data_IF_929113750253
#
_entry.id   IF_929113750253
#
_cell.length_a   1.000
_cell.length_b   1.000
_cell.length_c   1.000
_cell.angle_alpha   90.00
_cell.angle_beta   90.00
_cell.angle_gamma   90.00
#
_symmetry.space_group_name_H-M   'P 1'
#
loop_
_entity.id
_entity.type
_entity.pdbx_description
1 polymer ?
#
# COMPACT_ATOMS: atom_id res chain seq x y z
N UNK A 1 11.14 -57.71 -0.64
CA UNK A 1 11.21 -56.46 -0.01
C UNK A 1 12.10 -55.42 -0.37
N UNK A 2 11.67 -54.05 0.13
CA UNK A 2 12.12 -52.89 -0.59
C UNK A 2 11.37 -51.86 -0.13
N UNK A 3 11.96 -51.07 0.63
CA UNK A 3 11.22 -50.34 1.36
C UNK A 3 10.99 -48.63 0.62
N UNK A 4 9.83 -48.01 0.68
CA UNK A 4 9.76 -46.87 0.30
C UNK A 4 10.22 -45.57 1.28
N UNK A 5 11.53 -44.88 1.33
CA UNK A 5 11.60 -43.73 1.62
C UNK A 5 10.64 -42.56 2.06
N UNK A 6 10.19 -42.30 2.73
CA UNK A 6 9.43 -40.93 2.88
C UNK A 6 10.54 -39.94 3.48
N UNK A 7 10.20 -38.64 2.73
CA UNK A 7 11.27 -37.00 3.12
C UNK A 7 10.03 -36.58 4.55
N UNK A 8 10.34 -36.59 5.39
CA UNK A 8 9.66 -35.02 6.14
C UNK A 8 11.07 -34.26 7.15
N UNK A 9 11.50 -33.04 6.03
CA UNK A 9 12.39 -32.20 6.93
C UNK A 9 11.79 -30.49 6.63
N UNK A 10 11.22 -30.34 5.73
CA UNK A 10 10.93 -28.66 5.17
C UNK A 10 9.90 -27.89 6.69
N UNK A 11 9.22 -28.75 6.80
CA UNK A 11 7.89 -28.35 7.90
C UNK A 11 8.21 -27.98 9.37
N UNK A 12 9.27 -28.66 9.65
CA UNK A 12 9.40 -28.44 11.29
C UNK A 12 10.20 -27.48 11.59
N UNK A 13 11.12 -26.69 10.49
CA UNK A 13 12.10 -25.65 10.03
C UNK A 13 11.34 -24.10 10.63
N UNK A 14 10.49 -24.10 9.57
CA UNK A 14 9.89 -22.54 9.92
C UNK A 14 9.21 -22.95 10.90
N UNK A 15 8.44 -24.02 11.63
CA UNK A 15 7.75 -23.90 12.49
C UNK A 15 8.57 -23.85 14.04
N UNK A 16 9.43 -24.45 14.10
CA UNK A 16 10.92 -24.32 15.14
C UNK A 16 11.19 -22.64 14.80
N UNK A 17 11.75 -22.32 13.53
CA UNK A 17 11.66 -20.31 13.55
C UNK A 17 10.77 -19.82 14.01
N UNK A 18 9.51 -19.88 13.68
CA UNK A 18 8.20 -19.18 14.18
C UNK A 18 8.27 -19.33 16.04
N UNK A 19 8.45 -20.77 16.48
CA UNK A 19 8.21 -20.63 17.58
C UNK A 19 9.61 -20.11 18.68
N UNK A 20 10.52 -19.99 17.58
CA UNK A 20 11.52 -19.03 18.47
C UNK A 20 11.88 -17.57 18.34
N UNK A 21 11.22 -17.11 17.34
CA UNK A 21 10.66 -15.75 17.67
C UNK A 21 9.47 -15.28 18.27
N UNK A 22 8.43 -16.31 18.19
CA UNK A 22 7.29 -15.82 19.45
C UNK A 22 7.44 -16.17 21.15
N UNK A 23 8.58 -17.05 21.27
CA UNK A 23 9.26 -16.78 22.43
C UNK A 23 10.25 -16.01 22.53
N UNK A 24 10.75 -15.35 21.88
CA UNK A 24 11.82 -13.96 22.01
C UNK A 24 11.12 -12.84 22.33
N UNK A 25 10.00 -12.67 21.38
CA UNK A 25 9.15 -11.41 20.89
C UNK A 25 8.31 -11.90 23.16
N UNK A 26 8.07 -13.21 22.99
CA UNK A 26 7.53 -12.81 24.69
C UNK A 26 8.12 -12.90 25.96
N UNK A 27 9.20 -13.16 26.00
CA UNK A 27 10.37 -12.56 26.51
C UNK A 27 10.71 -11.59 26.78
N UNK A 28 11.11 -10.85 25.81
CA UNK A 28 11.13 -9.31 25.44
C UNK A 28 9.95 -8.40 26.08
N UNK A 29 8.91 -8.98 25.82
CA UNK A 29 7.45 -8.46 26.48
C UNK A 29 7.27 -8.35 27.73
N UNK A 30 8.27 -9.54 28.05
CA UNK A 30 8.03 -10.04 30.32
C UNK A 30 8.82 -9.32 30.96
N UNK A 31 10.20 -9.24 30.13
CA UNK A 31 11.56 -7.81 30.62
C UNK A 31 10.89 -6.30 31.06
N UNK A 32 10.00 -5.82 29.62
CA UNK A 32 9.82 -4.74 29.60
C UNK A 32 8.69 -4.38 30.88
N UNK A 33 7.46 -5.31 31.11
CA UNK A 33 6.38 -5.36 32.06
C UNK A 33 6.88 -5.03 33.53
N UNK A 34 8.20 -4.44 33.86
CA UNK A 34 8.56 -4.30 35.25
C UNK A 34 8.78 -2.69 35.25
N UNK A 35 8.41 -1.76 34.47
CA UNK A 35 9.02 -0.32 34.77
C UNK A 35 8.29 0.83 34.38
N UNK A 36 6.78 0.52 34.45
CA UNK A 36 5.92 1.82 33.55
C UNK A 36 4.99 2.58 34.86
N UNK A 37 5.96 3.50 36.03
CA UNK A 37 5.01 4.31 36.91
C UNK A 37 5.49 5.39 36.61
N UNK A 38 6.32 6.21 35.75
CA UNK A 38 6.30 7.53 35.20
C UNK A 38 5.22 8.50 34.56
N UNK A 39 4.83 9.27 34.52
CA UNK A 39 3.97 10.25 33.72
C UNK A 39 4.73 10.27 32.39
N UNK A 40 4.05 9.60 31.82
CA UNK A 40 4.49 9.72 30.22
C UNK A 40 4.56 11.15 29.60
N UNK A 41 5.17 11.54 28.97
CA UNK A 41 5.66 13.02 28.34
C UNK A 41 6.49 12.75 26.79
N UNK A 42 5.77 12.61 25.83
CA UNK A 42 6.91 12.45 24.20
C UNK A 42 7.62 13.53 24.43
N UNK A 43 7.10 14.90 25.06
CA UNK A 43 8.59 15.81 24.96
C UNK A 43 9.70 15.67 25.63
N UNK A 44 10.06 14.69 26.69
CA UNK A 44 11.05 14.59 27.32
C UNK A 44 11.98 13.58 26.62
N UNK A 45 11.60 13.56 25.27
CA UNK A 45 12.62 13.05 24.93
C UNK A 45 13.64 13.64 23.72
N UNK A 46 14.51 13.10 24.18
CA UNK A 46 16.07 13.78 23.84
C UNK A 46 16.25 13.71 21.81
N UNK A 47 16.07 12.46 21.64
CA UNK A 47 16.02 12.15 19.94
C UNK A 47 15.35 11.16 19.70
N UNK A 48 14.33 10.67 18.54
CA UNK A 48 13.48 10.24 17.86
C UNK A 48 13.64 8.55 18.55
N UNK A 49 15.34 7.90 18.90
CA UNK A 49 15.25 6.57 19.56
C UNK A 49 14.95 6.17 21.29
N UNK A 50 15.25 6.99 21.71
CA UNK A 50 14.84 7.69 22.83
C UNK A 50 13.09 7.86 22.67
N UNK A 51 12.58 8.76 22.10
CA UNK A 51 11.23 8.42 21.70
C UNK A 51 10.42 7.15 22.15
N UNK A 52 11.18 6.18 20.80
CA UNK A 52 10.54 4.72 20.55
C UNK A 52 10.65 4.25 21.96
N UNK A 53 11.84 4.26 22.70
CA UNK A 53 12.15 3.32 23.50
C UNK A 53 11.32 3.55 24.34
N UNK A 54 10.86 4.58 25.21
CA UNK A 54 10.06 5.56 25.48
C UNK A 54 8.18 5.15 25.57
N UNK A 55 7.93 5.18 23.62
CA UNK A 55 6.46 4.58 23.82
C UNK A 55 6.56 3.30 24.07
N UNK A 56 7.22 2.15 23.68
CA UNK A 56 7.67 0.32 24.15
C UNK A 56 7.11 0.50 25.43
N UNK A 57 7.36 1.18 25.91
CA UNK A 57 7.52 1.28 27.52
C UNK A 57 6.08 1.53 28.17
N UNK A 58 5.38 2.62 27.42
CA UNK A 58 4.10 2.68 27.66
C UNK A 58 3.23 2.20 26.86
N UNK A 59 3.29 1.71 26.06
CA UNK A 59 2.20 0.37 25.31
C UNK A 59 1.46 -0.67 26.19
N UNK A 60 2.82 -0.90 27.15
CA UNK A 60 1.93 -1.66 28.14
C UNK A 60 0.76 -1.29 29.15
N UNK A 61 1.21 -0.31 29.27
CA UNK A 61 0.21 0.56 30.54
C UNK A 61 -1.32 -0.30 30.38
N UNK A 62 -1.80 -0.24 31.62
CA UNK A 62 -2.96 -0.73 31.90
C UNK A 62 -4.25 0.26 31.46
N UNK A 63 -4.04 1.39 31.16
CA UNK A 63 -5.17 2.53 30.91
C UNK A 63 -4.79 2.63 29.50
N UNK A 64 -5.80 2.67 28.88
CA UNK A 64 -6.21 3.07 27.39
C UNK A 64 -5.86 4.41 26.72
N UNK A 65 -6.23 5.33 27.34
CA UNK A 65 -5.88 6.66 26.62
C UNK A 65 -4.38 7.16 26.87
N UNK A 66 -4.02 6.67 27.78
CA UNK A 66 -2.02 6.88 27.67
C UNK A 66 -1.63 6.08 27.05
N UNK A 67 -2.54 4.66 26.26
CA UNK A 67 -1.67 4.25 25.47
C UNK A 67 -1.74 4.51 23.90
N UNK A 68 -3.44 5.14 23.85
CA UNK A 68 -3.26 5.50 22.87
C UNK A 68 -2.56 7.27 22.37
N UNK A 69 -2.17 7.61 23.55
CA UNK A 69 -1.23 8.93 23.65
C UNK A 69 0.31 7.99 22.42
N UNK A 70 0.59 7.38 23.65
CA UNK A 70 2.20 6.60 23.30
C UNK A 70 1.80 6.07 21.89
N UNK A 71 0.51 5.26 21.28
CA UNK A 71 0.85 5.11 19.94
C UNK A 71 1.08 6.01 18.74
N UNK A 72 0.08 6.96 19.38
CA UNK A 72 0.46 8.76 18.61
C UNK A 72 1.56 9.17 18.36
N UNK A 73 2.17 8.78 19.45
CA UNK A 73 3.64 9.81 19.97
C UNK A 73 4.51 8.60 18.86
N UNK A 74 4.55 7.61 18.71
CA UNK A 74 5.08 6.40 18.29
C UNK A 74 5.04 6.96 16.68
N UNK A 75 3.92 7.12 16.21
CA UNK A 75 3.34 6.89 14.60
C UNK A 75 4.12 8.52 14.62
N UNK A 76 4.13 9.74 15.11
CA UNK A 76 4.63 10.87 14.76
C UNK A 76 6.10 10.57 15.11
N UNK A 77 7.15 9.72 15.67
CA UNK A 77 8.37 10.05 15.39
C UNK A 77 8.72 8.65 14.14
N UNK A 78 8.19 7.41 13.59
CA UNK A 78 8.43 6.95 12.45
C UNK A 78 8.06 7.83 11.45
N UNK A 79 7.07 8.70 10.95
CA UNK A 79 6.80 9.66 10.14
C UNK A 79 8.22 11.00 10.33
N UNK A 80 8.31 11.09 11.18
CA UNK A 80 9.76 11.90 11.25
C UNK A 80 11.25 11.36 11.24
N UNK A 81 11.26 9.88 11.16
CA UNK A 81 12.68 9.17 10.70
C UNK A 81 13.00 8.87 9.13
N UNK A 82 13.95 8.96 9.34
CA UNK A 82 14.60 8.82 7.72
C UNK A 82 14.36 7.12 7.54
N UNK A 83 14.30 6.23 6.52
CA UNK A 83 14.34 4.79 6.72
C UNK A 83 15.59 4.64 6.84
N UNK A 84 15.53 3.66 7.72
CA UNK A 84 16.67 2.86 8.76
C UNK A 84 16.66 1.38 7.64
N UNK A 85 18.06 1.35 7.80
CA UNK A 85 18.60 -0.20 7.12
C UNK A 85 18.08 -1.52 8.00
N UNK A 86 17.79 -1.41 9.01
CA UNK A 86 17.33 -2.08 9.98
C UNK A 86 17.14 -1.10 11.87
N UNK A 87 15.78 -1.11 11.82
CA UNK A 87 15.70 -1.28 13.21
C UNK A 87 15.36 -2.80 13.45
N UNK A 88 16.43 -2.83 14.74
CA UNK A 88 16.61 -4.14 15.57
C UNK A 88 15.37 -5.02 16.06
N UNK A 89 15.74 -5.45 17.08
CA UNK A 89 15.21 -6.77 17.77
C UNK A 89 14.14 -5.36 18.57
N UNK A 90 13.82 -4.05 18.20
CA UNK A 90 12.79 -3.44 17.97
C UNK A 90 11.32 -3.19 17.73
N UNK A 91 11.56 -3.63 15.92
CA UNK A 91 10.73 -3.74 14.87
C UNK A 91 9.70 -4.33 15.78
N UNK A 92 10.07 -5.85 16.06
CA UNK A 92 8.95 -6.87 15.97
C UNK A 92 8.41 -6.65 17.26
N UNK A 93 8.81 -5.96 18.32
CA UNK A 93 8.64 -5.67 19.93
C UNK A 93 7.34 -4.32 20.02
N UNK A 94 7.62 -3.40 18.02
CA UNK A 94 6.56 -2.07 18.07
C UNK A 94 5.58 -3.19 17.46
N UNK A 95 5.77 -4.26 16.18
CA UNK A 95 4.81 -4.56 15.53
C UNK A 95 3.75 -5.40 16.83
N UNK A 96 4.47 -6.55 17.71
CA UNK A 96 4.06 -7.31 18.68
C UNK A 96 2.93 -6.26 19.41
N UNK A 97 3.48 -5.28 20.12
CA UNK A 97 2.61 -4.26 21.18
C UNK A 97 1.49 -3.63 19.73
N UNK A 98 1.77 -3.38 18.65
CA UNK A 98 0.54 -2.94 17.91
C UNK A 98 -0.49 -3.75 17.57
N UNK A 99 0.07 -5.16 17.27
CA UNK A 99 -0.76 -6.56 17.17
C UNK A 99 -1.55 -6.61 18.77
N UNK A 100 -1.04 -6.63 19.85
CA UNK A 100 -1.63 -6.36 21.15
C UNK A 100 -3.32 -5.71 20.44
N UNK A 101 -2.97 -4.05 20.52
CA UNK A 101 -3.43 -3.24 20.64
C UNK A 101 -4.83 -3.50 19.66
N UNK A 102 -4.69 -3.85 18.52
CA UNK A 102 -5.21 -4.65 17.38
C UNK A 102 -6.25 -5.75 17.86
N UNK A 103 -5.85 -6.64 17.97
CA UNK A 103 -6.64 -8.10 19.20
C UNK A 103 -7.27 -7.27 19.79
N UNK A 104 -7.08 -6.01 20.69
CA UNK A 104 -7.68 -6.43 21.95
C UNK A 104 -9.16 -5.53 21.61
N UNK A 105 -9.31 -4.81 20.30
CA UNK A 105 -10.03 -3.92 19.37
C UNK A 105 -11.39 -5.21 18.60
N UNK A 106 -10.85 -6.33 18.59
CA UNK A 106 -11.71 -7.35 17.94
C UNK A 106 -12.60 -7.33 18.24
N UNK A 107 -13.47 -7.73 19.69
CA UNK A 107 -14.74 -7.38 19.92
C UNK A 107 -15.54 -6.14 19.17
N UNK A 108 -16.13 -5.89 18.41
CA UNK A 108 -17.11 -4.71 17.77
C UNK A 108 -17.46 -3.88 19.14
N UNK A 109 -17.24 -2.56 18.48
CA UNK A 109 -17.49 -1.42 19.70
C UNK A 109 -16.60 -1.60 20.94
N UNK A 110 -15.57 -2.23 21.20
CA UNK A 110 -14.77 -2.32 22.08
C UNK A 110 -13.81 -0.56 22.43
N UNK A 111 -14.21 -0.13 23.55
CA UNK A 111 -13.45 1.39 23.87
C UNK A 111 -11.98 1.49 23.25
N UNK A 112 -11.56 0.66 22.53
CA UNK A 112 -9.82 0.52 22.16
C UNK A 112 -9.76 0.50 20.43
N UNK A 113 -11.32 1.38 19.61
CA UNK A 113 -11.48 1.10 18.55
C UNK A 113 -9.72 2.46 17.97
N UNK A 114 -10.32 3.54 18.85
CA UNK A 114 -8.99 4.61 18.27
C UNK A 114 -7.27 3.99 18.20
N UNK A 115 -7.66 3.40 19.43
CA UNK A 115 -6.22 2.53 19.66
C UNK A 115 -5.38 1.90 18.73
N UNK A 116 -6.73 0.89 18.03
CA UNK A 116 -6.83 -0.11 16.86
C UNK A 116 -6.07 0.72 15.57
N UNK A 117 -6.66 1.82 15.45
CA UNK A 117 -6.00 2.64 14.49
C UNK A 117 -5.04 3.39 13.99
N UNK A 118 -4.78 3.61 15.29
CA UNK A 118 -3.08 4.48 15.48
C UNK A 118 -2.41 3.27 15.73
N UNK A 119 -2.32 1.93 15.70
CA UNK A 119 -1.67 0.58 15.76
C UNK A 119 -1.29 0.35 14.16
N UNK A 120 -2.37 0.05 13.26
CA UNK A 120 -2.39 0.08 11.86
C UNK A 120 -1.47 0.84 11.17
N UNK A 121 -1.69 2.15 11.43
CA UNK A 121 -1.19 3.59 10.83
C UNK A 121 0.08 3.27 11.20
N UNK A 122 1.04 2.74 12.62
CA UNK A 122 2.26 2.70 13.18
C UNK A 122 2.81 1.31 12.26
N UNK A 123 2.18 0.68 11.69
CA UNK A 123 2.55 -0.84 11.41
C UNK A 123 2.86 -0.28 9.99
N UNK A 124 1.82 0.06 9.63
CA UNK A 124 2.11 0.63 8.01
C UNK A 124 3.53 1.79 7.96
N UNK A 125 3.64 2.77 8.61
CA UNK A 125 4.59 3.92 8.76
C UNK A 125 5.91 3.12 9.36
N UNK A 126 5.77 1.93 10.20
CA UNK A 126 7.07 1.05 10.49
C UNK A 126 7.37 0.06 8.89
N UNK A 127 6.58 -0.02 8.41
CA UNK A 127 7.08 -0.78 7.06
C UNK A 127 7.61 0.61 6.08
N UNK A 128 7.42 1.34 6.24
CA UNK A 128 8.08 2.49 4.75
C UNK A 128 9.33 2.98 5.80
N UNK A 129 9.44 2.93 6.70
CA UNK A 129 10.33 3.44 7.19
C UNK A 129 11.88 2.18 7.56
N UNK A 130 11.39 0.52 7.49
CA UNK A 130 12.35 -0.69 7.12
C UNK A 130 12.74 -0.42 5.54
N UNK A 131 14.12 -0.56 5.94
CA UNK A 131 14.65 -1.43 4.16
C UNK A 131 14.65 -2.42 3.92
N UNK A 132 15.47 -3.27 5.08
CA UNK A 132 15.32 -4.92 5.34
C UNK A 132 14.69 -4.98 5.37
N UNK A 133 13.69 -4.99 6.66
CA UNK A 133 12.71 -5.69 7.73
C UNK A 133 11.32 -5.44 7.03
N UNK A 134 10.72 -5.20 5.94
CA UNK A 134 9.36 -4.73 5.60
C UNK A 134 9.16 -6.38 4.94
N UNK A 135 10.23 -6.87 4.53
CA UNK A 135 9.33 -8.63 4.01
C UNK A 135 9.20 -9.05 5.49
N UNK A 136 10.01 -9.90 6.13
CA UNK A 136 9.41 -9.87 7.60
C UNK A 136 8.18 -10.14 8.33
N UNK A 137 8.31 -7.80 8.44
CA UNK A 137 7.10 -7.52 9.17
C UNK A 137 5.97 -7.85 8.14
N UNK A 138 5.68 -8.09 6.79
CA UNK A 138 4.41 -8.53 5.89
C UNK A 138 4.31 -9.85 6.12
N UNK A 139 5.05 -10.41 6.50
CA UNK A 139 4.71 -12.33 6.50
C UNK A 139 3.99 -12.02 8.32
N UNK A 140 4.43 -11.07 8.98
CA UNK A 140 4.10 -11.50 10.84
C UNK A 140 2.63 -10.56 10.65
N UNK A 141 2.57 -9.59 9.28
CA UNK A 141 1.45 -8.80 9.80
C UNK A 141 0.24 -9.18 8.59
N UNK A 142 0.50 -10.19 7.68
CA UNK A 142 -0.65 -10.20 6.34
C UNK A 142 -1.34 -11.21 6.87
N UNK A 143 -1.34 -11.92 8.19
CA UNK A 143 -2.47 -13.11 8.68
C UNK A 143 -3.03 -12.21 9.57
N UNK A 144 -3.12 -11.05 10.60
CA UNK A 144 -3.86 -10.25 11.37
C UNK A 144 -4.41 -9.27 10.51
N UNK A 145 -4.31 -8.91 9.52
CA UNK A 145 -4.58 -7.92 8.58
C UNK A 145 -5.72 -8.53 7.77
N UNK A 146 -5.22 -9.31 7.14
CA UNK A 146 -6.18 -10.15 5.81
C UNK A 146 -7.30 -10.66 7.13
N UNK A 147 -7.09 -11.20 8.31
CA UNK A 147 -8.15 -11.58 9.09
C UNK A 147 -9.29 -10.22 9.54
N UNK A 148 -8.71 -9.27 9.70
CA UNK A 148 -9.20 -8.03 10.18
C UNK A 148 -9.97 -7.70 8.62
N UNK A 149 -9.56 -7.24 7.73
CA UNK A 149 -10.25 -6.86 6.20
C UNK A 149 -11.48 -7.87 5.93
N UNK A 150 -11.31 -9.43 6.50
CA UNK A 150 -12.49 -10.33 5.86
C UNK A 150 -13.34 -10.11 7.00
N UNK A 151 -13.54 -9.86 8.26
CA UNK A 151 -14.38 -9.09 8.80
C UNK A 151 -15.60 -8.15 7.85
N UNK A 152 -16.44 -8.96 8.21
CA UNK A 152 -18.21 -8.11 8.12
C UNK A 152 -18.32 -6.83 8.83
N UNK A 153 -17.74 -5.76 8.67
CA UNK A 153 -17.37 -4.55 9.61
C UNK A 153 -19.23 -3.94 9.56
N UNK A 154 -19.32 -3.74 10.89
CA UNK A 154 -20.58 -2.76 11.22
C UNK A 154 -20.42 -1.04 10.67
N UNK A 155 -21.61 -0.21 10.30
CA UNK A 155 -20.94 0.89 10.21
C UNK A 155 -20.47 1.70 10.98
N UNK A 156 -20.22 1.35 12.54
CA UNK A 156 -19.34 2.24 13.16
C UNK A 156 -17.72 1.73 13.20
N UNK A 157 -17.55 0.35 12.79
CA UNK A 157 -15.92 -0.16 12.75
C UNK A 157 -15.90 0.70 11.68
N UNK A 158 -16.31 1.04 10.45
CA UNK A 158 -15.62 1.91 9.08
C UNK A 158 -14.29 2.23 8.64
N UNK A 159 -14.14 3.09 10.06
CA UNK A 159 -12.81 3.70 10.12
C UNK A 159 -11.88 2.50 10.27
N UNK A 160 -12.04 1.71 11.28
CA UNK A 160 -10.95 1.08 11.69
C UNK A 160 -10.57 -0.01 10.61
N UNK A 161 -11.85 -0.78 9.68
CA UNK A 161 -11.66 -1.23 8.31
C UNK A 161 -10.53 -0.74 7.17
N UNK A 162 -11.24 0.74 7.41
CA UNK A 162 -10.15 1.80 6.04
C UNK A 162 -8.77 1.87 7.02
N UNK A 163 -8.28 1.72 8.08
CA UNK A 163 -6.88 1.60 8.83
C UNK A 163 -6.39 0.51 8.57
N UNK A 164 -6.87 -0.78 8.48
CA UNK A 164 -6.40 -1.90 8.16
C UNK A 164 -6.38 -2.21 6.43
N UNK A 165 -7.08 -1.85 5.82
CA UNK A 165 -6.66 -2.29 4.64
C UNK A 165 -5.86 -0.74 3.88
N UNK A 166 -5.46 0.21 4.35
CA UNK A 166 -4.52 1.32 3.81
C UNK A 166 -2.94 0.46 4.81
N UNK A 167 -3.26 -0.35 5.73
CA UNK A 167 -2.01 -0.43 6.61
C UNK A 167 -1.55 -1.77 5.79
N UNK A 168 -2.59 -2.79 4.94
CA UNK A 168 -2.09 -4.35 4.28
C UNK A 168 -2.14 -3.56 2.78
N UNK A 169 -2.11 -2.23 2.27
CA UNK A 169 -2.06 -1.75 1.24
C UNK A 169 -0.23 -1.66 0.88
N UNK A 170 -0.07 -0.92 2.22
CA UNK A 170 1.29 -0.02 2.89
C UNK A 170 2.26 -1.45 2.42
N UNK A 171 1.64 -2.53 4.29
CA UNK A 171 2.88 -2.77 4.49
C UNK A 171 3.21 -4.09 2.82
N UNK A 172 2.26 -4.42 2.23
CA UNK A 172 2.59 -5.11 1.27
C UNK A 172 3.03 -4.31 0.01
N UNK A 173 2.98 -3.04 -0.15
CA UNK A 173 4.03 -2.62 -1.04
C UNK A 173 5.36 -2.33 -0.55
N UNK A 174 5.51 -1.93 0.76
CA UNK A 174 7.14 -2.01 0.95
C UNK A 174 7.82 -3.74 1.61
N UNK A 175 6.96 -4.21 1.44
CA UNK A 175 7.61 -5.79 2.01
C UNK A 175 7.25 -6.97 1.31
N UNK A 176 6.99 -6.88 0.00
CA UNK A 176 6.52 -8.14 -1.16
C UNK A 176 7.95 -7.69 -1.60
N UNK A 177 8.45 -9.45 -1.41
CA UNK A 177 9.51 -9.41 -2.72
C UNK A 177 9.03 -10.24 -3.62
N UNK A 178 7.98 -11.43 -3.72
CA UNK A 178 7.97 -11.62 -4.72
C UNK A 178 6.17 -11.84 -4.79
N UNK A 179 5.78 -11.80 -6.29
CA UNK A 179 5.02 -11.38 -6.98
C UNK A 179 3.36 -11.51 -6.02
N UNK A 180 3.61 -13.17 -6.08
CA UNK A 180 2.92 -14.40 -4.64
C UNK A 180 2.05 -13.10 -3.66
N UNK A 181 3.12 -12.23 -3.14
CA UNK A 181 3.04 -11.11 -1.96
C UNK A 181 1.65 -10.53 -2.08
N UNK A 182 2.12 -9.78 -3.10
CA UNK A 182 0.91 -8.97 -3.42
C UNK A 182 -0.30 -9.71 -3.91
N UNK A 183 -0.42 -10.66 -5.05
CA UNK A 183 -1.34 -11.43 -5.24
C UNK A 183 -2.35 -11.60 -3.85
N UNK A 184 -1.87 -12.34 -2.67
CA UNK A 184 -2.64 -12.64 -2.31
C UNK A 184 -2.82 -11.58 -1.03
N UNK A 185 -2.60 -9.88 -1.48
CA UNK A 185 -3.69 -9.50 -0.79
C UNK A 185 -3.83 -8.49 -1.90
N UNK A 186 -3.85 -8.68 -2.94
CA UNK A 186 -4.92 -8.14 -4.13
C UNK A 186 -5.99 -9.12 -3.53
N UNK A 187 -6.08 -10.04 -3.45
CA UNK A 187 -7.29 -11.13 -3.31
C UNK A 187 -8.07 -10.51 -2.10
N UNK A 188 -7.16 -10.68 -0.84
CA UNK A 188 -7.79 -10.34 -0.24
C UNK A 188 -8.66 -8.60 0.09
N UNK A 189 -8.55 -7.88 -0.38
CA UNK A 189 -8.70 -6.83 -0.91
C UNK A 189 -10.11 -6.78 -1.97
N UNK A 190 -9.56 -7.65 -2.57
CA UNK A 190 -10.93 -7.46 -3.86
C UNK A 190 -11.80 -8.52 -2.92
N UNK A 191 -11.70 -9.39 -2.49
CA UNK A 191 -12.84 -9.91 -1.53
C UNK A 191 -13.41 -8.88 -0.61
N UNK A 192 -13.32 -8.09 -0.05
CA UNK A 192 -13.84 -6.75 0.52
C UNK A 192 -14.89 -6.10 -0.66
N UNK A 193 -14.55 -5.88 -1.74
CA UNK A 193 -15.29 -5.06 -2.50
C UNK A 193 -16.48 -5.66 -2.94
N UNK A 194 -16.08 -6.92 -3.35
CA UNK A 194 -16.70 -8.04 -4.14
C UNK A 194 -17.02 -9.39 -3.29
N UNK A 195 -17.78 -9.62 -2.15
CA UNK A 195 -17.49 -10.46 -1.06
C UNK A 195 -18.39 -12.36 -2.16
N UNK A 196 -17.40 -12.54 -1.54
CA UNK A 196 -18.06 -14.27 -2.54
C UNK A 196 -19.31 -14.69 -1.24
N UNK A 197 -20.27 -15.39 -2.45
CA UNK A 197 -21.15 -16.06 -1.78
C UNK A 197 -21.41 -16.74 -1.11
N UNK A 198 -20.31 -17.54 -0.52
CA UNK A 198 -19.38 -18.49 0.75
C UNK A 198 -19.82 -17.39 2.06
N UNK A 199 -19.47 -16.47 2.00
CA UNK A 199 -19.63 -15.53 3.58
C UNK A 199 -20.98 -14.61 3.43
N UNK A 200 -22.41 -14.86 2.25
CA UNK A 200 -23.90 -14.49 2.57
C UNK A 200 -24.41 -15.17 3.61
N UNK A 201 -24.08 -16.14 4.52
CA UNK A 201 -25.64 -16.70 5.25
C UNK A 201 -26.67 -15.92 5.45
N UNK A 202 -26.78 -14.57 4.85
CA UNK A 202 -27.97 -14.15 4.86
C UNK A 202 -28.57 -14.10 3.36
N UNK A 203 -30.14 -14.05 3.48
CA UNK A 203 -31.07 -14.05 3.21
C UNK A 203 -31.04 -13.18 1.96
N UNK A 204 -31.12 -12.75 0.39
CA UNK A 204 -30.42 -11.74 -0.16
C UNK A 204 -31.07 -10.57 -0.36
N UNK A 205 -31.94 -10.36 0.60
CA UNK A 205 -32.73 -8.97 0.83
C UNK A 205 -32.06 -8.12 2.43
N UNK A 206 -31.40 -8.96 3.20
CA UNK A 206 -30.71 -8.99 4.36
C UNK A 206 -28.92 -8.36 3.82
N UNK A 207 -28.37 -8.16 3.15
CA UNK A 207 -27.19 -8.68 2.91
C UNK A 207 -26.53 -7.16 3.09
N UNK A 208 -25.81 -6.54 4.41
CA UNK A 208 -25.70 -5.36 4.84
C UNK A 208 -24.41 -5.13 3.76
N UNK A 209 -24.95 -4.03 3.00
CA UNK A 209 -24.17 -3.42 1.68
C UNK A 209 -22.64 -2.74 2.49
N UNK A 210 -21.73 -3.06 2.31
CA UNK A 210 -20.54 -2.60 2.35
C UNK A 210 -20.46 -0.95 2.15
N UNK A 211 -20.15 -0.29 3.39
CA UNK A 211 -20.43 1.30 3.38
C UNK A 211 -19.61 1.63 2.41
N UNK A 212 -19.58 3.39 1.29
CA UNK A 212 -19.14 3.86 0.29
C UNK A 212 -17.62 4.03 0.85
N UNK A 213 -17.67 4.42 2.41
CA UNK A 213 -16.37 4.94 2.59
C UNK A 213 -15.16 3.45 2.59
N UNK A 214 -15.64 2.33 2.92
CA UNK A 214 -15.08 1.29 2.93
C UNK A 214 -14.41 0.70 1.29
N UNK A 215 -15.62 1.00 0.66
CA UNK A 215 -15.49 0.22 -0.64
C UNK A 215 -14.34 1.70 -1.51
N UNK A 216 -14.16 2.67 -0.90
CA UNK A 216 -13.42 3.53 -1.87
C UNK A 216 -12.03 3.21 -0.97
N UNK A 217 -11.96 3.10 0.02
CA UNK A 217 -10.75 2.43 0.57
C UNK A 217 -10.06 1.16 0.10
N UNK A 218 -11.03 0.21 -0.16
CA UNK A 218 -10.52 -1.16 -0.62
C UNK A 218 -10.34 -1.23 -2.19
N UNK A 219 -10.81 -0.26 -3.23
CA UNK A 219 -10.36 0.00 -4.49
C UNK A 219 -9.68 0.44 -4.30
N UNK A 220 -9.49 2.15 -4.01
CA UNK A 220 -7.95 2.43 -3.85
C UNK A 220 -6.64 1.77 -3.38
N UNK A 221 -6.60 0.92 -2.29
CA UNK A 221 -5.85 0.07 -1.53
C UNK A 221 -5.45 -0.78 -2.98
N UNK A 222 -6.43 -1.65 -3.81
CA UNK A 222 -6.30 -2.37 -4.36
C UNK A 222 -5.43 -2.25 -5.42
N UNK A 223 -5.86 -0.60 -6.25
CA UNK A 223 -5.69 -0.13 -7.58
C UNK A 223 -4.13 0.02 -6.74
N UNK A 224 -4.15 0.89 -5.85
CA UNK A 224 -2.20 1.42 -5.25
C UNK A 224 -1.35 -0.23 -5.61
N UNK A 225 -2.08 -0.92 -4.96
CA UNK A 225 -1.09 -2.52 -4.97
C UNK A 225 -1.49 -3.37 -7.31
N UNK A 226 -2.33 -3.17 -7.76
CA UNK A 226 -1.99 -3.17 -9.03
C UNK A 226 -0.68 -2.81 -10.22
N UNK A 227 -0.52 -1.34 -9.22
CA UNK A 227 0.22 -0.87 -10.02
C UNK A 227 1.93 -1.24 -9.46
N UNK A 228 1.87 -1.80 -8.56
CA UNK A 228 3.31 -2.59 -8.11
C UNK A 228 3.71 -4.32 -8.09
N UNK A 229 2.12 -4.68 -9.02
CA UNK A 229 2.58 -6.07 -10.07
C UNK A 229 3.54 -6.38 -10.95
N UNK A 230 4.55 -6.85 -10.78
CA UNK A 230 4.98 -6.85 -12.83
C UNK A 230 4.18 -7.69 -13.41
N UNK A 231 3.26 -7.19 -14.17
CA UNK A 231 2.20 -7.96 -14.89
C UNK A 231 2.93 -8.32 -16.64
N UNK A 232 3.26 -9.44 -16.69
CA UNK A 232 3.72 -9.50 -18.54
C UNK A 232 2.76 -9.79 -18.99
N UNK A 233 2.69 -9.52 -20.29
CA UNK A 233 1.50 -9.64 -21.34
C UNK A 233 0.53 -10.95 -21.66
N UNK A 234 1.99 -12.11 -21.06
CA UNK A 234 1.86 -13.49 -21.53
C UNK A 234 1.07 -13.94 -19.80
N UNK A 235 0.87 -13.00 -18.88
CA UNK A 235 0.15 -13.24 -17.45
C UNK A 235 -0.97 -12.66 -18.19
N UNK A 236 -1.39 -11.77 -18.39
CA UNK A 236 -2.48 -11.43 -18.77
C UNK A 236 -3.36 -11.87 -19.99
N UNK A 237 -2.75 -12.49 -20.78
CA UNK A 237 -3.14 -13.37 -21.81
C UNK A 237 -3.85 -14.72 -20.92
N UNK A 238 -3.23 -15.55 -20.20
CA UNK A 238 -3.38 -16.60 -19.28
C UNK A 238 -4.51 -15.93 -18.49
N UNK A 239 -4.46 -15.32 -18.02
CA UNK A 239 -5.53 -14.80 -17.00
C UNK A 239 -6.73 -13.82 -17.70
N UNK A 240 -7.01 -13.75 -18.76
CA UNK A 240 -7.79 -13.13 -19.83
C UNK A 240 -9.26 -13.17 -18.97
N UNK A 241 -9.70 -14.26 -18.78
CA UNK A 241 -11.19 -14.09 -18.10
C UNK A 241 -11.19 -13.45 -17.12
N UNK A 242 -10.03 -13.62 -16.54
CA UNK A 242 -10.06 -12.81 -14.90
C UNK A 242 -10.05 -11.55 -14.84
N UNK A 243 -9.20 -10.97 -15.91
CA UNK A 243 -9.07 -9.62 -16.28
C UNK A 243 -10.31 -9.14 -16.74
N UNK A 244 -10.73 -9.68 -17.86
CA UNK A 244 -12.30 -9.44 -18.18
C UNK A 244 -13.42 -9.28 -17.49
N UNK A 245 -13.39 -10.15 -16.18
CA UNK A 245 -14.11 -10.22 -15.11
C UNK A 245 -13.86 -9.00 -14.08
N UNK A 246 -12.67 -8.95 -13.80
CA UNK A 246 -12.53 -7.96 -13.06
C UNK A 246 -12.53 -6.27 -13.70
N UNK A 247 -12.25 -6.12 -14.36
CA UNK A 247 -12.97 -5.02 -15.35
C UNK A 247 -14.39 -4.54 -15.56
N UNK A 248 -15.27 -5.32 -15.96
CA UNK A 248 -16.85 -5.45 -15.69
C UNK A 248 -16.92 -5.36 -14.23
N UNK A 249 -16.18 -5.89 -13.68
CA UNK A 249 -16.80 -5.46 -12.17
C UNK A 249 -16.77 -3.96 -11.48
N UNK A 250 -15.36 -3.54 -11.81
CA UNK A 250 -14.99 -2.42 -11.44
C UNK A 250 -15.82 -1.06 -12.86
N UNK A 251 -16.14 -1.85 -14.11
CA UNK A 251 -17.04 -0.43 -14.42
C UNK A 251 -18.70 -0.93 -13.70
N UNK A 252 -19.18 -1.75 -13.32
CA UNK A 252 -20.44 -1.55 -12.10
C UNK A 252 -20.27 -0.87 -11.65
N UNK A 253 -18.71 -0.41 -10.52
CA UNK A 253 -18.79 0.49 -9.78
C UNK A 253 -19.11 1.93 -10.45
N UNK A 254 -18.91 2.20 -11.46
CA UNK A 254 -19.16 3.33 -12.08
C UNK A 254 -20.85 4.01 -11.95
N UNK A 255 -21.23 2.92 -11.74
CA UNK A 255 -23.16 3.54 -11.30
C UNK A 255 -23.42 3.49 -10.21
N UNK A 256 -22.63 3.51 -9.18
CA UNK A 256 -23.00 3.06 -7.71
C UNK A 256 -23.09 4.57 -7.19
N UNK A 257 -24.12 4.82 -6.00
CA UNK A 257 -24.80 5.98 -5.83
C UNK A 257 -23.81 7.23 -4.95
N UNK A 258 -22.98 6.68 -4.94
CA UNK A 258 -21.96 7.14 -3.96
C UNK A 258 -21.08 7.59 -5.16
N UNK A 259 -20.44 9.04 -4.87
CA UNK A 259 -19.24 10.12 -5.69
C UNK A 259 -18.09 9.22 -5.85
N UNK A 260 -17.88 9.31 -4.39
CA UNK A 260 -16.31 8.61 -4.17
C UNK A 260 -15.82 7.72 -4.79
N UNK A 261 -16.98 6.63 -4.58
CA UNK A 261 -16.87 5.21 -4.90
C UNK A 261 -16.81 5.13 -7.09
N UNK A 262 -17.18 5.95 -7.45
CA UNK A 262 -17.30 6.38 -8.79
C UNK A 262 -16.21 6.83 -9.10
N UNK A 263 -15.39 7.78 -8.45
CA UNK A 263 -14.02 8.03 -8.91
C UNK A 263 -13.04 7.34 -8.40
N UNK A 264 -13.47 6.99 -7.46
CA UNK A 264 -12.08 5.24 -7.44
C UNK A 264 -12.27 4.10 -8.15
N UNK A 265 -13.31 3.98 -8.79
CA UNK A 265 -13.37 2.61 -9.83
C UNK A 265 -13.09 3.50 -11.11
N UNK A 266 -13.46 4.83 -11.41
CA UNK A 266 -12.79 5.36 -12.59
C UNK A 266 -10.82 5.23 -12.72
N UNK A 267 -10.63 6.13 -11.18
CA UNK A 267 -8.58 5.52 -11.27
C UNK A 267 -8.49 4.62 -11.49
N UNK A 268 -9.40 3.32 -11.06
CA UNK A 268 -8.66 1.68 -11.13
C UNK A 268 -9.15 1.54 -12.59
N UNK A 269 -10.12 1.56 -13.19
CA UNK A 269 -9.66 1.77 -14.59
C UNK A 269 -8.85 2.10 -15.91
N UNK A 270 -8.45 3.61 -15.14
CA UNK A 270 -7.50 4.50 -15.77
C UNK A 270 -6.22 3.68 -15.54
N UNK A 271 -5.81 3.50 -14.60
CA UNK A 271 -4.50 2.39 -14.16
C UNK A 271 -4.73 1.05 -15.01
N UNK A 272 -5.88 -0.05 -15.36
CA UNK A 272 -5.94 -1.11 -15.81
C UNK A 272 -5.85 -1.01 -17.28
N UNK A 273 -6.44 0.22 -17.71
CA UNK A 273 -6.30 0.58 -19.54
C UNK A 273 -4.75 1.34 -19.34
N UNK A 274 -4.00 2.07 -18.77
CA UNK A 274 -2.71 2.05 -18.62
C UNK A 274 -1.38 0.80 -18.55
N UNK A 275 -1.80 0.21 -17.78
CA UNK A 275 -0.89 -1.05 -17.72
C UNK A 275 -1.73 -2.31 -18.77
N UNK A 276 -1.96 -1.92 -19.45
CA UNK A 276 -3.09 -2.90 -20.69
C UNK A 276 -3.62 -4.13 -20.36
N UNK A 277 -4.45 -4.26 -19.46
CA UNK A 277 -4.77 -5.26 -18.36
C UNK A 277 -6.44 -5.11 -19.22
N UNK A 278 -6.76 -4.61 -20.03
CA UNK A 278 -8.08 -4.31 -20.94
C UNK A 278 -8.13 -5.10 -22.06
N UNK A 279 -6.82 -5.30 -22.64
CA UNK A 279 -6.78 -5.90 -24.42
C UNK A 279 -7.41 -6.80 -24.62
N UNK A 280 -7.88 -7.57 -24.02
CA UNK A 280 -8.88 -8.93 -24.25
C UNK A 280 -10.24 -8.75 -23.75
N UNK A 281 -10.36 -7.36 -22.94
CA UNK A 281 -11.71 -7.24 -22.76
C UNK A 281 -12.46 -6.67 -24.21
N UNK A 282 -13.73 -6.95 -24.98
CA UNK A 282 -14.41 -6.82 -26.30
C UNK A 282 -14.75 -5.71 -26.16
N UNK A 283 -14.37 -5.09 -27.21
CA UNK A 283 -14.79 -3.90 -28.30
C UNK A 283 -15.89 -2.97 -27.35
N UNK A 284 -16.97 -3.69 -27.53
CA UNK A 284 -18.66 -3.59 -26.95
C UNK A 284 -18.66 -2.72 -26.03
N UNK A 285 -18.08 -3.92 -24.73
CA UNK A 285 -17.82 -3.67 -23.54
C UNK A 285 -16.98 -2.03 -23.42
N UNK A 286 -15.77 -1.97 -23.54
CA UNK A 286 -15.02 -0.91 -23.74
C UNK A 286 -15.84 0.22 -23.97
N UNK A 287 -16.36 0.33 -25.50
CA UNK A 287 -17.24 1.42 -26.17
C UNK A 287 -18.46 2.00 -24.91
N UNK A 288 -18.93 1.21 -24.19
CA UNK A 288 -19.65 1.19 -22.43
C UNK A 288 -19.39 1.56 -21.78
N UNK A 289 -17.65 1.32 -21.44
CA UNK A 289 -17.37 1.93 -20.04
C UNK A 289 -16.67 3.55 -20.89
N UNK A 290 -16.34 3.53 -21.65
CA UNK A 290 -15.77 5.03 -22.69
C UNK A 290 -17.20 5.86 -22.36
N UNK A 291 -18.39 5.62 -22.98
CA UNK A 291 -19.94 6.07 -22.68
C UNK A 291 -20.01 6.54 -21.57
N UNK A 292 -20.10 5.85 -20.43
CA UNK A 292 -20.07 6.01 -18.79
C UNK A 292 -19.42 6.96 -18.24
N UNK A 293 -17.88 6.73 -18.48
CA UNK A 293 -16.84 7.96 -18.12
C UNK A 293 -17.35 9.06 -19.21
N UNK A 294 -17.78 9.53 -19.86
CA UNK A 294 -18.26 11.04 -20.06
C UNK A 294 -19.65 11.07 -20.25
N UNK A 295 -20.16 10.58 -19.74
CA UNK A 295 -21.71 10.83 -18.86
C UNK A 295 -21.36 11.25 -17.54
N UNK A 296 -20.44 10.61 -16.48
CA UNK A 296 -20.01 11.25 -15.60
C UNK A 296 -19.18 12.11 -15.24
N UNK A 297 -18.16 12.96 -16.57
CA UNK A 297 -17.50 13.94 -16.76
C UNK A 297 -18.81 15.08 -16.93
N UNK A 298 -19.77 14.92 -17.87
CA UNK A 298 -20.61 15.98 -18.27
C UNK A 298 -21.64 15.57 -17.47
N UNK A 299 -21.53 15.19 -15.96
CA UNK A 299 -23.07 14.79 -14.99
C UNK A 299 -23.09 16.22 -14.73
N UNK A 300 -24.44 16.64 -14.56
CA UNK A 300 -25.04 17.56 -14.47
C UNK A 300 -25.79 17.83 -12.78
N UNK A 301 -25.57 18.46 -11.91
CA UNK A 301 -25.70 18.26 -10.43
C UNK A 301 -27.13 18.32 -9.77
N UNK A 302 -28.26 17.76 -10.60
CA UNK A 302 -29.64 17.44 -10.70
C UNK A 302 -30.01 18.27 -10.12
N UNK A 303 -30.91 18.55 -9.75
CA UNK A 303 -32.18 19.57 -8.91
C UNK A 303 -32.55 18.69 -7.75
N UNK A 304 -31.93 18.93 -6.37
CA UNK A 304 -32.24 18.17 -5.06
C UNK A 304 -31.01 16.65 -5.12
N UNK A 305 -30.02 16.88 -6.03
CA UNK A 305 -29.18 15.74 -5.55
C UNK A 305 -27.80 16.52 -4.82
N UNK A 306 -27.04 15.76 -4.06
CA UNK A 306 -25.66 16.48 -3.10
C UNK A 306 -24.92 17.09 -4.19
N UNK A 307 -24.33 18.33 -4.17
CA UNK A 307 -23.28 19.14 -5.08
C UNK A 307 -21.99 18.71 -4.89
N UNK A 308 -21.89 17.69 -3.67
CA UNK A 308 -20.69 17.60 -2.78
C UNK A 308 -20.11 16.38 -3.83
N UNK A 309 -18.45 16.69 -3.52
CA UNK A 309 -17.64 15.71 -4.59
C UNK A 309 -17.73 15.82 -6.04
N UNK A 310 -18.96 16.67 -6.73
CA UNK A 310 -19.10 16.89 -8.00
C UNK A 310 -18.50 17.71 -9.16
N UNK A 311 -17.78 18.69 -8.71
CA UNK A 311 -16.87 19.58 -9.15
C UNK A 311 -15.54 18.38 -9.67
N UNK A 312 -15.01 17.87 -8.31
CA UNK A 312 -13.51 16.95 -8.17
C UNK A 312 -14.57 15.69 -9.03
N UNK A 313 -15.43 14.99 -9.06
CA UNK A 313 -16.07 14.16 -9.76
C UNK A 313 -15.61 14.17 -11.42
N UNK A 314 -16.74 15.35 -12.12
CA UNK A 314 -15.79 15.69 -13.06
C UNK A 314 -14.98 15.85 -14.11
N UNK A 315 -14.08 16.49 -12.82
CA UNK A 315 -12.74 17.33 -13.27
C UNK A 315 -11.94 15.63 -12.84
N UNK A 316 -11.66 14.84 -12.65
CA UNK A 316 -11.16 13.48 -12.55
C UNK A 316 -11.71 12.85 -14.28
N UNK A 317 -12.86 12.72 -14.01
CA UNK A 317 -13.57 12.30 -15.40
C UNK A 317 -12.80 12.43 -16.60
N UNK A 318 -13.14 14.00 -16.76
CA UNK A 318 -12.43 14.41 -17.49
C UNK A 318 -11.05 14.48 -17.81
N UNK A 319 -10.16 14.13 -17.18
CA UNK A 319 -8.65 13.45 -17.34
C UNK A 319 -8.92 12.05 -17.45
N UNK A 320 -9.68 11.50 -17.49
CA UNK A 320 -9.79 10.17 -17.68
C UNK A 320 -10.41 10.28 -19.09
N UNK A 321 -11.43 10.56 -19.59
CA UNK A 321 -11.77 10.80 -21.27
C UNK A 321 -10.85 11.07 -22.00
N UNK A 322 -10.22 12.49 -21.29
CA UNK A 322 -8.87 12.52 -22.54
C UNK A 322 -7.61 11.96 -22.71
N UNK A 323 -7.59 10.48 -21.23
CA UNK A 323 -6.46 10.05 -21.42
C UNK A 323 -7.06 8.59 -22.43
N UNK A 324 -8.54 8.05 -22.28
CA UNK A 324 -9.20 7.41 -23.37
C UNK A 324 -9.04 7.65 -24.88
N UNK A 325 -9.47 9.07 -24.94
CA UNK A 325 -9.61 9.83 -26.26
C UNK A 325 -8.22 10.11 -27.59
N UNK A 326 -6.96 10.12 -25.96
CA UNK A 326 -5.92 11.00 -27.00
C UNK A 326 -4.67 10.41 -26.07
N UNK A 327 -4.73 9.73 -25.46
CA UNK A 327 -3.52 9.31 -24.82
C UNK A 327 -2.88 10.03 -23.55
N UNK A 328 -3.90 11.06 -23.38
CA UNK A 328 -3.29 12.59 -22.68
C UNK A 328 -3.25 11.82 -21.26
N UNK A 329 -1.71 11.82 -20.79
CA UNK A 329 -1.82 11.33 -19.33
C UNK A 329 -1.81 12.23 -18.15
N UNK A 330 -2.11 12.17 -17.07
CA UNK A 330 -2.07 13.09 -16.53
C UNK A 330 -0.56 13.84 -15.55
N UNK A 331 -0.49 14.94 -15.36
CA UNK A 331 0.73 15.74 -15.05
C UNK A 331 0.77 16.37 -13.71
N UNK A 332 1.78 15.80 -12.80
CA UNK A 332 1.61 16.04 -11.44
C UNK A 332 3.14 16.80 -11.36
N UNK A 333 3.62 17.57 -10.31
CA UNK A 333 4.86 17.66 -10.22
C UNK A 333 4.46 18.53 -8.48
N UNK A 334 5.68 17.48 -7.71
CA UNK A 334 5.54 17.47 -6.37
C UNK A 334 7.17 18.47 -6.55
N UNK A 335 7.55 19.74 -5.86
CA UNK A 335 8.46 20.38 -5.68
C UNK A 335 9.03 19.63 -4.17
N UNK A 336 10.27 19.22 -4.04
CA UNK A 336 11.05 18.82 -2.79
C UNK A 336 12.31 19.36 -2.58
N UNK A 337 13.37 19.04 -1.85
CA UNK A 337 14.68 19.87 -1.31
C UNK A 337 15.52 18.61 -1.18
N UNK A 338 16.45 18.48 -2.04
CA UNK A 338 17.78 17.28 -2.26
C UNK A 338 17.91 17.38 -0.55
N UNK A 339 17.88 16.69 0.18
CA UNK A 339 18.71 16.21 1.29
C UNK A 339 20.15 16.38 1.68
N UNK A 340 20.95 16.33 0.26
CA UNK A 340 22.32 16.40 0.73
C UNK A 340 22.97 17.53 0.53
N UNK A 341 22.09 18.72 -0.35
CA UNK A 341 22.28 20.09 -0.84
C UNK A 341 21.61 20.92 -0.44
N UNK A 342 20.24 21.22 -0.19
CA UNK A 342 19.59 21.52 -0.24
C UNK A 342 18.75 21.98 -1.54
N UNK A 343 18.96 21.81 -2.58
CA UNK A 343 18.54 21.77 -3.83
C UNK A 343 17.51 21.72 -4.01
N UNK A 344 16.35 22.58 -5.13
CA UNK A 344 14.95 22.36 -5.59
C UNK A 344 15.00 21.20 -6.22
N UNK A 345 14.50 19.94 -6.00
CA UNK A 345 14.44 19.31 -6.82
C UNK A 345 13.05 18.76 -7.12
N UNK A 346 12.28 18.35 -8.42
CA UNK A 346 11.10 18.09 -9.14
C UNK A 346 10.83 16.81 -9.33
N UNK A 347 10.01 15.63 -8.05
CA UNK A 347 9.23 15.09 -8.57
C UNK A 347 8.38 15.21 -9.29
N UNK A 348 8.38 14.75 -10.90
CA UNK A 348 7.56 14.45 -12.30
C UNK A 348 6.58 12.90 -11.92
N UNK A 349 5.32 13.06 -11.90
CA UNK A 349 4.31 12.06 -12.47
C UNK A 349 3.61 12.46 -13.55
N UNK A 350 4.05 11.22 -14.41
CA UNK A 350 2.99 11.52 -15.86
C UNK A 350 2.59 10.29 -16.33
N UNK A 351 2.22 9.56 -15.14
CA UNK A 351 1.10 8.06 -15.54
C UNK A 351 0.13 8.08 -14.10
N UNK A 352 -0.77 7.31 -14.73
CA UNK A 352 -1.82 7.11 -13.79
C UNK A 352 -1.36 6.03 -13.21
N UNK A 353 -0.76 5.14 -13.21
CA UNK A 353 -0.05 3.98 -12.08
C UNK A 353 0.84 4.94 -11.00
N UNK A 354 1.33 5.77 -11.22
CA UNK A 354 2.61 6.58 -10.04
C UNK A 354 1.56 7.97 -9.57
N UNK A 355 0.64 8.59 -10.04
CA UNK A 355 -0.44 9.45 -9.64
C UNK A 355 -0.93 8.70 -8.85
N UNK A 356 -1.59 7.33 -8.65
CA UNK A 356 -2.26 6.55 -7.66
C UNK A 356 -1.25 6.00 -6.70
N UNK A 357 0.12 5.89 -6.84
CA UNK A 357 0.63 5.84 -6.15
C UNK A 357 1.58 6.62 -4.77
N UNK A 358 1.50 7.40 -5.82
CA UNK A 358 1.81 9.27 -4.97
C UNK A 358 0.83 9.81 -4.21
N UNK A 359 -0.56 9.09 -4.45
CA UNK A 359 -1.63 10.06 -3.99
C UNK A 359 -1.93 9.23 -2.80
N UNK A 360 -1.94 7.77 -2.78
CA UNK A 360 -1.77 6.91 -1.36
C UNK A 360 -0.63 7.14 -0.67
N UNK A 361 0.56 6.93 -0.87
CA UNK A 361 1.44 7.44 -0.48
C UNK A 361 1.60 8.43 0.39
N UNK A 362 1.40 9.53 -0.19
CA UNK A 362 0.68 10.77 0.24
C UNK A 362 -0.14 11.03 1.61
N UNK A 363 -1.19 10.42 0.79
CA UNK A 363 -2.66 10.18 2.31
C UNK A 363 -2.14 9.77 3.03
N UNK A 364 -1.07 8.22 3.09
CA UNK A 364 -1.37 7.72 4.08
C UNK A 364 0.11 8.33 4.94
N UNK A 365 1.21 8.93 4.37
CA UNK A 365 2.52 9.50 4.92
C UNK A 365 1.68 10.83 5.88
N UNK A 366 0.73 11.55 5.31
CA UNK A 366 0.95 12.77 6.05
C UNK A 366 2.12 13.57 5.82
N UNK A 367 1.80 14.33 7.50
CA UNK A 367 2.84 15.29 7.27
C UNK A 367 4.48 14.90 7.21
N UNK A 368 4.99 13.19 6.96
CA UNK A 368 5.99 12.61 7.26
C UNK A 368 6.29 12.55 5.44
N UNK A 369 5.72 12.83 4.55
CA UNK A 369 5.37 12.54 3.21
C UNK A 369 6.84 13.12 2.63
N UNK A 370 6.97 14.74 2.73
CA UNK A 370 8.29 15.23 2.05
C UNK A 370 9.46 14.61 2.79
N UNK A 371 9.58 14.50 3.93
CA UNK A 371 11.06 13.69 4.45
C UNK A 371 11.30 12.35 3.81
N UNK A 372 10.10 11.61 3.82
CA UNK A 372 10.37 10.25 3.17
C UNK A 372 10.41 10.01 1.43
N UNK A 373 10.15 10.78 0.69
CA UNK A 373 10.51 11.37 -0.59
C UNK A 373 11.49 12.23 -0.65
N UNK A 374 12.40 12.96 0.25
CA UNK A 374 13.47 13.18 0.25
C UNK A 374 14.78 12.25 0.33
N UNK A 375 14.74 11.24 1.41
CA UNK A 375 15.36 10.43 2.11
C UNK A 375 15.56 9.20 1.68
N UNK A 376 14.34 8.44 1.44
CA UNK A 376 13.73 7.03 1.31
C UNK A 376 14.37 6.30 -0.23
N UNK A 377 14.76 5.70 -0.25
CA UNK A 377 15.26 4.82 -1.46
C UNK A 377 13.78 4.19 -2.54
N UNK A 378 13.11 4.04 -1.45
CA UNK A 378 11.93 3.17 -1.94
C UNK A 378 11.01 4.35 -2.74
N UNK A 379 11.48 6.03 -2.87
CA UNK A 379 10.69 6.90 -3.02
C UNK A 379 11.24 7.61 -4.69
N UNK A 380 12.83 7.15 -4.78
CA UNK A 380 13.85 7.78 -5.17
C UNK A 380 13.51 6.71 -6.25
N UNK A 381 13.35 5.96 -6.20
CA UNK A 381 13.12 4.18 -7.28
C UNK A 381 11.82 4.24 -7.82
N UNK A 382 11.18 4.66 -7.02
CA UNK A 382 9.26 4.47 -7.70
C UNK A 382 9.19 6.05 -8.66
N UNK A 383 9.69 6.85 -8.08
CA UNK A 383 9.45 8.56 -8.89
C UNK A 383 10.93 8.57 -9.58
N UNK A 384 10.73 9.74 -10.94
CA UNK A 384 11.77 10.27 -11.52
C UNK A 384 12.21 11.80 -11.35
N UNK A 385 12.93 11.73 -10.18
CA UNK A 385 13.67 13.71 -10.29
C UNK A 385 14.20 14.21 -10.97
N UNK A 386 13.59 15.01 -11.70
CA UNK A 386 13.91 16.08 -12.80
C UNK A 386 14.86 16.52 -11.79
N UNK A 387 16.28 16.80 -12.62
CA UNK A 387 17.09 17.78 -11.83
C UNK A 387 17.17 18.98 -13.00
N UNK A 388 17.31 20.67 -12.23
CA UNK A 388 17.38 21.87 -13.57
C UNK A 388 18.82 21.74 -13.81
N UNK A 389 19.52 20.91 -13.43
CA UNK A 389 21.00 20.72 -13.50
C UNK A 389 21.69 20.11 -14.86
N UNK A 390 21.65 20.42 -16.19
CA UNK A 390 22.62 20.16 -16.83
C UNK A 390 24.31 20.24 -16.52
N UNK A 391 24.48 19.16 -16.05
CA UNK A 391 25.72 18.82 -15.28
C UNK A 391 26.55 17.26 -15.71
N UNK A 392 27.54 17.02 -16.42
CA UNK A 392 27.67 16.10 -16.59
C UNK A 392 28.72 15.65 -15.65
N UNK A 393 28.27 14.60 -15.05
CA UNK A 393 28.71 13.98 -13.85
C UNK A 393 30.35 13.40 -14.67
N UNK A 394 31.19 13.42 -13.59
CA UNK A 394 32.61 13.04 -13.83
C UNK A 394 32.95 11.19 -14.10
N UNK A 395 33.47 10.78 -14.62
CA UNK A 395 34.06 9.32 -14.52
C UNK A 395 34.18 8.70 -13.53
N UNK A 396 34.52 9.33 -12.34
CA UNK A 396 35.35 8.73 -11.40
C UNK A 396 34.15 8.68 -10.22
N UNK A 397 33.22 9.69 -10.28
CA UNK A 397 31.76 9.86 -9.35
C UNK A 397 31.53 8.17 -9.55
N UNK A 398 30.99 7.92 -10.97
CA UNK A 398 30.68 6.31 -11.38
C UNK A 398 31.09 5.58 -10.74
N UNK A 399 32.45 5.52 -10.77
CA UNK A 399 33.29 4.32 -9.74
C UNK A 399 33.46 4.31 -8.46
N UNK A 400 32.57 5.59 -7.86
CA UNK A 400 32.67 5.06 -6.25
C UNK A 400 31.01 4.42 -5.98
N UNK A 401 30.17 4.89 -7.11
CA UNK A 401 29.17 3.98 -6.32
C UNK A 401 28.67 2.75 -6.34
N UNK A 402 29.72 1.87 -7.45
CA UNK A 402 29.94 0.55 -7.41
C UNK A 402 30.35 -0.24 -6.54
N UNK A 403 30.90 0.19 -5.59
CA UNK A 403 31.68 -0.75 -4.99
C UNK A 403 31.38 -0.97 -3.16
N UNK A 404 29.94 -0.73 -2.60
CA UNK A 404 29.21 -1.11 -1.22
C UNK A 404 28.11 -2.07 -1.90
N UNK A 405 28.57 -3.24 -1.36
CA UNK A 405 27.61 -4.27 -1.88
C UNK A 405 27.65 -4.97 -0.89
N UNK A 406 26.70 -5.32 -0.57
CA UNK A 406 25.97 -6.78 0.16
C UNK A 406 25.05 -6.95 -0.07
N UNK A 407 25.28 -8.49 -0.71
CA UNK A 407 24.77 -8.85 -2.07
C UNK A 407 23.64 -10.11 -2.29
N UNK A 408 23.33 -10.84 -0.84
CA UNK A 408 21.73 -10.98 -1.14
C UNK A 408 20.62 -10.95 -1.45
N UNK A 409 20.26 -10.41 -0.23
CA UNK A 409 19.18 -9.84 -0.42
C UNK A 409 18.53 -8.53 -0.43
N UNK A 410 19.57 -8.03 -0.45
CA UNK A 410 19.41 -6.32 -1.44
C UNK A 410 19.13 -6.88 -3.03
N UNK A 411 19.59 -7.67 -3.61
CA UNK A 411 19.74 -8.29 -5.18
C UNK A 411 18.54 -8.65 -5.24
N UNK A 412 17.79 -9.36 -4.49
CA UNK A 412 16.30 -9.81 -4.52
C UNK A 412 15.43 -9.08 -4.63
N UNK A 413 15.34 -7.74 -3.72
CA UNK A 413 14.68 -6.56 -3.40
C UNK A 413 14.84 -5.41 -5.19
N UNK A 414 15.88 -5.21 -4.88
CA UNK A 414 16.32 -4.48 -5.88
C UNK A 414 15.83 -5.16 -7.15
N UNK A 415 15.47 -6.39 -7.59
CA UNK A 415 15.33 -7.19 -8.75
C UNK A 415 13.69 -6.85 -8.32
N UNK A 416 13.32 -7.31 -7.51
CA UNK A 416 11.76 -7.40 -7.29
C UNK A 416 11.40 -5.79 -7.78
N UNK A 417 11.94 -4.62 -6.84
CA UNK A 417 11.43 -3.38 -7.14
C UNK A 417 11.61 -3.00 -8.56
N UNK A 418 12.73 -3.26 -9.52
CA UNK A 418 13.01 -3.19 -10.49
C UNK A 418 12.19 -3.49 -11.37
N UNK A 419 11.29 -4.65 -11.40
CA UNK A 419 10.02 -5.25 -11.64
C UNK A 419 8.65 -4.48 -11.58
N UNK A 420 8.88 -4.11 -10.09
CA UNK A 420 7.42 -3.03 -10.08
C UNK A 420 7.58 -1.84 -10.69
N UNK A 421 8.48 -1.71 -11.03
CA UNK A 421 8.56 -0.02 -11.66
C UNK A 421 8.83 -0.16 -13.37
N UNK A 422 9.23 -1.63 -13.57
CA UNK A 422 9.37 -1.67 -14.94
C UNK A 422 8.74 -1.35 -16.11
N UNK A 423 7.44 -1.50 -15.94
CA UNK A 423 6.08 -0.25 -16.81
C UNK A 423 6.22 0.84 -16.99
N UNK A 424 7.07 1.68 -16.08
CA UNK A 424 7.13 2.89 -16.37
C UNK A 424 8.90 3.60 -17.24
N UNK A 425 9.68 2.30 -17.49
CA UNK A 425 10.92 3.24 -18.22
C UNK A 425 10.55 4.16 -19.75
N UNK A 426 10.30 4.98 -19.49
CA UNK A 426 10.59 6.01 -20.68
C UNK A 426 11.23 5.26 -21.47
N UNK A 427 10.69 4.95 -23.02
CA UNK A 427 10.85 4.24 -23.82
C UNK A 427 12.36 4.66 -24.18
N UNK A 428 13.55 3.90 -23.49
CA UNK A 428 14.44 3.46 -24.54
C UNK A 428 14.18 3.49 -26.12
N UNK A 429 14.12 5.05 -26.44
CA UNK A 429 14.08 5.01 -27.98
C UNK A 429 12.90 4.53 -28.84
N UNK A 430 12.15 5.25 -29.39
CA UNK A 430 11.11 4.31 -29.90
C UNK A 430 11.64 3.77 -31.60
N UNK A 431 12.88 4.22 -32.24
CA UNK A 431 13.16 3.86 -33.21
C UNK A 431 13.62 2.59 -33.21
N UNK A 432 13.57 1.57 -31.86
CA UNK A 432 13.82 0.60 -31.45
C UNK A 432 13.03 -1.14 -31.38
N UNK A 433 11.60 -0.15 -31.50
CA UNK A 433 10.69 -1.54 -31.34
C UNK A 433 10.38 -1.99 -32.79
N UNK A 434 10.85 -1.14 -34.00
CA UNK A 434 10.91 -1.46 -35.28
C UNK A 434 11.82 -2.97 -35.71
N UNK A 435 12.55 -3.09 -34.90
CA UNK A 435 13.87 -4.53 -35.12
C UNK A 435 13.55 -5.87 -34.72
N UNK A 436 12.65 -6.26 -33.59
CA UNK A 436 12.15 -7.68 -33.57
C UNK A 436 11.03 -8.05 -34.42
N UNK A 437 11.89 -8.33 -35.52
CA UNK A 437 11.10 -9.74 -36.25
C UNK A 437 9.75 -9.76 -36.23
N UNK A 438 8.86 -9.63 -37.35
CA UNK A 438 8.01 -10.54 -37.74
C UNK A 438 8.40 -11.73 -38.94
N UNK A 439 8.15 -12.87 -38.23
CA UNK A 439 8.21 -13.85 -39.28
C UNK A 439 7.26 -15.03 -38.48
#
# INVERSE_FOLDING_TARGET
>A
MGRKGKEPAKKGKEAAAQGVAETAASAALAELRLTTTASFNPRDAQDPFELLDMCVAVLQDKRGPTREEAMAALGGALEALPPLDELDSRCLTVFALCGVSIKKAAPAGGANAKEARLAYRTVGLLALTLRAGASDLLDHAFPLLSKTVQVQASHDDAPTLVAALDCLAVVTFAGAVVADDVERSLKAIWDVIFPPASRSTTKPASRKTTTAQILVAAVSAWTFLVTTVPITPSQVKTDRAAWTTTIASLAGLLEHDDRTVRMAAGEALAVCVELNLTQYVAKQDMESIVATVRDLAAEAGGRGASKTMLPEQRYLFRLIVAFLDHDERPRESVTVRAAADGRRQVLKVSTWAKLVQLNFLRRFLGGGFLKHVQENELFKEAFHFGSEDKKKLSIAERKQASKKKDKSLRVKRDLSWECKNVLCLESRNPDKVLQLGWH
#
